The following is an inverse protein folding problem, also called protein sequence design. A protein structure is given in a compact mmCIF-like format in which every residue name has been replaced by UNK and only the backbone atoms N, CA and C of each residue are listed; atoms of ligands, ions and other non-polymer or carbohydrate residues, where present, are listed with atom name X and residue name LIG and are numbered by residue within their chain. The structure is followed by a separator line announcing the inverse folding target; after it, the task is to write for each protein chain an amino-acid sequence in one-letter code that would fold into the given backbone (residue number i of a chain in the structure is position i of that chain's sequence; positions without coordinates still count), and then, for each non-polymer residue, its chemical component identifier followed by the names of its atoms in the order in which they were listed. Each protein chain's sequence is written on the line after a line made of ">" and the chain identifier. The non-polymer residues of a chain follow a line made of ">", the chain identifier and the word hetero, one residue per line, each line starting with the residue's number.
data_IF_971444501958
#
_entry.id   IF_971444501958
#
_cell.length_a   1.000
_cell.length_b   1.000
_cell.length_c   1.000
_cell.angle_alpha   90.00
_cell.angle_beta   90.00
_cell.angle_gamma   90.00
#
_symmetry.space_group_name_H-M   'P 1'
#
loop_
_entity.id
_entity.type
_entity.pdbx_description
1 polymer ?
#
# COMPACT_ATOMS: atom_id res chain seq x y z
N UNK A 1 32.65 3.48 14.00
CA UNK A 1 31.43 2.54 14.78
C UNK A 1 30.38 3.31 14.15
N UNK A 2 29.51 2.21 13.40
CA UNK A 2 28.32 2.99 12.98
C UNK A 2 27.36 2.12 13.54
N UNK A 3 26.78 3.62 14.20
CA UNK A 3 25.51 3.17 14.97
C UNK A 3 24.13 3.50 14.13
N UNK A 4 23.94 2.11 13.63
CA UNK A 4 22.79 1.96 13.06
C UNK A 4 22.02 0.98 12.93
N UNK A 5 21.73 0.12 14.11
CA UNK A 5 20.96 -0.98 14.37
C UNK A 5 20.16 0.29 15.13
N UNK A 6 18.68 -0.25 15.38
CA UNK A 6 17.56 -0.07 16.11
C UNK A 6 16.14 1.10 14.73
N UNK A 7 16.14 0.69 13.80
CA UNK A 7 14.54 -0.07 13.36
C UNK A 7 14.59 -1.09 12.28
N UNK A 8 13.98 -2.28 13.05
CA UNK A 8 13.50 -2.83 12.38
C UNK A 8 12.48 -3.08 11.15
N UNK A 9 12.73 -2.02 10.36
CA UNK A 9 12.13 -1.99 9.20
C UNK A 9 12.60 -2.84 7.98
N UNK A 10 12.32 -4.17 8.52
CA UNK A 10 12.31 -5.03 7.58
C UNK A 10 11.23 -4.86 7.26
N UNK A 11 11.27 -4.24 5.62
CA UNK A 11 10.63 -4.05 4.20
C UNK A 11 9.75 -5.28 4.19
N UNK A 12 8.30 -5.33 4.56
CA UNK A 12 7.46 -6.24 4.29
C UNK A 12 7.78 -6.13 2.77
N UNK A 13 8.53 -7.07 2.30
CA UNK A 13 8.67 -7.75 0.98
C UNK A 13 7.96 -9.08 0.19
N UNK A 14 7.16 -9.34 0.75
CA UNK A 14 5.94 -9.98 0.86
C UNK A 14 5.05 -10.13 0.11
N UNK A 15 4.64 -10.12 -1.13
CA UNK A 15 3.25 -9.85 -1.49
C UNK A 15 2.32 -10.41 -0.96
N UNK A 16 2.43 -11.39 -0.47
CA UNK A 16 1.70 -12.55 0.30
C UNK A 16 0.88 -11.56 1.72
N UNK A 17 1.92 -11.02 2.12
CA UNK A 17 1.73 -10.23 3.58
C UNK A 17 1.12 -9.15 3.17
N UNK A 18 1.31 -8.19 2.02
CA UNK A 18 1.12 -6.92 2.16
C UNK A 18 -0.65 -7.27 0.85
N UNK A 19 -1.01 -8.33 0.48
CA UNK A 19 -2.20 -8.35 -0.19
C UNK A 19 -3.23 -8.25 0.75
N UNK A 20 -3.64 -8.53 1.41
CA UNK A 20 -4.76 -8.84 2.69
C UNK A 20 -4.56 -7.28 3.05
N UNK A 21 -3.47 -6.51 3.60
CA UNK A 21 -3.58 -4.95 4.02
C UNK A 21 -4.08 -4.38 2.86
N UNK A 22 -4.02 -4.55 1.48
CA UNK A 22 -4.56 -3.56 0.48
C UNK A 22 -5.53 -3.41 0.51
N UNK A 23 -6.32 -5.17 0.33
CA UNK A 23 -7.61 -5.39 -0.13
C UNK A 23 -8.42 -4.56 1.40
N UNK A 24 -7.61 -4.45 2.60
CA UNK A 24 -8.68 -4.05 3.78
C UNK A 24 -8.57 -2.45 3.31
N UNK A 25 -7.66 -1.84 2.76
CA UNK A 25 -7.56 -0.55 2.48
C UNK A 25 -8.75 0.15 1.03
N UNK A 26 -8.55 -0.61 0.60
CA UNK A 26 -9.80 -0.92 -0.78
C UNK A 26 -10.88 -0.51 0.06
N UNK A 27 -11.39 -1.59 0.64
CA UNK A 27 -12.63 -1.97 0.90
C UNK A 27 -13.50 -1.27 2.20
N UNK A 28 -12.24 -0.36 2.95
CA UNK A 28 -12.69 0.63 3.87
C UNK A 28 -12.87 1.89 3.09
N UNK A 29 -12.48 2.02 1.75
CA UNK A 29 -12.33 3.47 0.86
C UNK A 29 -13.38 3.18 -0.08
N UNK A 30 -14.23 2.55 -0.41
CA UNK A 30 -15.26 2.40 -2.03
C UNK A 30 -15.25 2.97 -2.87
N UNK A 31 -15.73 4.74 -1.92
CA UNK A 31 -15.71 5.67 -2.72
C UNK A 31 -14.49 6.10 -3.42
N UNK A 32 -13.48 6.22 -2.70
CA UNK A 32 -12.34 6.55 -3.73
C UNK A 32 -12.03 5.40 -4.78
N UNK A 33 -11.95 4.00 -4.46
CA UNK A 33 -11.88 3.30 -5.54
C UNK A 33 -13.14 3.55 -6.87
N UNK A 34 -14.13 3.67 -6.33
CA UNK A 34 -15.13 4.15 -7.59
C UNK A 34 -14.46 5.21 -8.30
N UNK A 35 -14.06 6.12 -7.53
CA UNK A 35 -13.33 7.42 -8.40
C UNK A 35 -11.93 6.84 -8.92
N UNK A 36 -11.35 6.27 -8.51
CA UNK A 36 -10.65 5.73 -9.36
C UNK A 36 -10.42 5.28 -10.44
N UNK A 37 -11.52 3.93 -10.47
CA UNK A 37 -11.83 3.15 -11.42
C UNK A 37 -12.68 4.57 -12.52
N UNK A 38 -13.50 5.66 -12.41
CA UNK A 38 -13.57 6.89 -13.04
C UNK A 38 -12.79 7.48 -13.86
N UNK A 39 -11.54 7.22 -13.76
CA UNK A 39 -10.27 8.05 -14.42
C UNK A 39 -9.45 8.67 -13.33
N UNK A 40 -10.25 8.66 -11.82
CA UNK A 40 -8.97 9.60 -10.72
C UNK A 40 -7.84 8.80 -10.70
N UNK A 41 -6.72 8.36 -11.62
CA UNK A 41 -5.82 7.51 -11.19
C UNK A 41 -4.89 8.44 -10.42
N UNK A 42 -4.95 9.77 -9.88
CA UNK A 42 -4.17 10.51 -8.55
C UNK A 42 -3.99 9.63 -7.53
N UNK A 43 -5.48 8.54 -6.96
CA UNK A 43 -5.86 8.63 -5.71
C UNK A 43 -4.42 6.96 -5.54
N UNK A 44 -4.22 6.93 -6.48
CA UNK A 44 -3.22 5.77 -5.90
C UNK A 44 -2.13 6.22 -4.96
N UNK A 45 -2.18 7.60 -5.18
CA UNK A 45 -1.10 8.04 -3.93
C UNK A 45 -1.57 7.97 -2.53
N UNK A 46 -3.00 8.54 -2.53
CA UNK A 46 -3.71 7.99 -1.45
C UNK A 46 -3.55 6.91 -0.87
N UNK A 47 -3.96 5.85 -1.44
CA UNK A 47 -3.82 4.27 -1.23
C UNK A 47 -2.97 3.77 -0.87
N UNK A 48 -1.48 4.75 -1.55
CA UNK A 48 -0.09 4.40 -0.80
C UNK A 48 0.54 4.93 0.52
N UNK A 49 -0.38 5.77 0.92
CA UNK A 49 -0.23 6.29 1.96
C UNK A 49 -0.76 5.69 3.41
N UNK A 50 -1.74 5.14 2.25
CA UNK A 50 -2.69 4.23 3.94
C UNK A 50 -2.19 2.88 4.26
N UNK A 51 -1.98 2.45 3.00
CA UNK A 51 -1.45 0.76 3.17
C UNK A 51 0.17 1.33 4.18
N UNK A 52 0.53 2.27 4.32
CA UNK A 52 2.27 2.40 4.59
C UNK A 52 1.67 3.24 5.58
N UNK A 53 0.51 3.43 6.56
CA UNK A 53 0.33 3.77 7.69
C UNK A 53 -0.12 2.60 8.25
N UNK A 54 -1.16 1.13 7.48
CA UNK A 54 -1.30 0.55 8.03
C UNK A 54 0.01 -0.40 8.70
N UNK A 55 1.13 -0.10 7.84
CA UNK A 55 1.84 -1.06 7.55
C UNK A 55 2.80 -0.65 8.65
N UNK A 56 3.16 0.64 9.56
CA UNK A 56 3.75 1.65 10.13
C UNK A 56 4.98 1.49 9.45
N UNK A 57 4.96 1.76 8.01
CA UNK A 57 5.54 2.41 7.17
C UNK A 57 7.02 1.10 6.73
N UNK A 58 7.05 -0.52 7.07
CA UNK A 58 7.38 -1.07 7.21
C UNK A 58 6.73 -2.04 5.32
N UNK A 59 5.67 -1.26 4.67
CA UNK A 59 5.60 -1.88 3.25
C UNK A 59 6.87 -1.69 2.34
N UNK A 60 6.92 -2.18 1.43
CA UNK A 60 7.58 -1.66 0.51
C UNK A 60 7.07 -0.92 -0.86
N UNK A 61 7.40 0.00 -0.70
CA UNK A 61 6.66 1.31 -2.14
C UNK A 61 6.39 0.85 -3.03
N UNK A 62 7.32 0.29 -3.76
CA UNK A 62 7.15 -0.35 -5.50
C UNK A 62 6.10 -1.38 -5.25
N UNK A 63 5.93 -2.48 -4.34
CA UNK A 63 5.30 -3.71 -4.72
C UNK A 63 3.84 -3.09 -3.80
N UNK A 64 3.95 -2.31 -3.21
CA UNK A 64 2.67 -1.88 -2.39
C UNK A 64 1.73 -1.15 -3.43
N UNK A 65 2.65 -0.24 -4.50
CA UNK A 65 2.09 0.48 -5.64
C UNK A 65 1.85 -0.67 -6.44
N UNK A 66 2.77 -2.12 -7.06
CA UNK A 66 1.98 -2.61 -7.96
C UNK A 66 0.85 -3.83 -7.37
N UNK A 67 0.54 -3.70 -5.91
CA UNK A 67 -0.80 -4.55 -5.62
C UNK A 67 -1.96 -3.96 -5.57
N UNK A 68 -1.80 -2.09 -5.47
CA UNK A 68 -2.88 -1.28 -5.63
C UNK A 68 -3.18 -1.27 -6.91
N UNK A 69 -2.43 -1.53 -7.88
CA UNK A 69 -2.77 -0.97 -9.55
C UNK A 69 -3.39 -2.59 -9.41
N UNK A 70 -2.65 -3.77 -9.76
CA UNK A 70 -3.50 -4.98 -9.39
C UNK A 70 -4.56 -4.97 -9.20
N UNK A 71 -5.14 -4.63 -7.81
CA UNK A 71 -6.29 -4.60 -7.16
C UNK A 71 -7.47 -3.82 -7.76
N UNK A 72 -6.78 -2.83 -7.76
CA UNK A 72 -7.79 -1.32 -8.44
C UNK A 72 -8.50 -1.75 -10.26
N UNK A 73 -7.63 -2.09 -10.99
CA UNK A 73 -7.50 -2.27 -12.12
C UNK A 73 -8.29 -3.66 -12.33
N UNK A 74 -8.37 -4.28 -11.72
CA UNK A 74 -8.90 -6.20 -11.93
C UNK A 74 -10.52 -5.63 -11.60
#
# INVERSE_FOLDING_TARGET
>A
EAIVDERDLRQVDDTEALRPTVRAVLDDHPDEVARYRDGKKSLVGFFMGQVMEETNGAANPELARELLQDELDA
#
